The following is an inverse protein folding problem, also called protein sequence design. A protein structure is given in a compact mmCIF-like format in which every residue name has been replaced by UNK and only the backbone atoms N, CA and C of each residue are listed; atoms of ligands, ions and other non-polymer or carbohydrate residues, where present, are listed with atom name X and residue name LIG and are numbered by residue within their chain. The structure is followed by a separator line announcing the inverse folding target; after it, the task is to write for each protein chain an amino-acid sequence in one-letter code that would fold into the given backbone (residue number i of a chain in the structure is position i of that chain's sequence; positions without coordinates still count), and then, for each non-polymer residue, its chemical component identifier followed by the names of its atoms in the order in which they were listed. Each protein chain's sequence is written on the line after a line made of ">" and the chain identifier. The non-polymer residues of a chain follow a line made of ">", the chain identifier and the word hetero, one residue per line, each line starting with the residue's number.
data_IF_072909916877
#
_entry.id   IF_072909916877
#
_cell.length_a   1.000
_cell.length_b   1.000
_cell.length_c   1.000
_cell.angle_alpha   90.00
_cell.angle_beta   90.00
_cell.angle_gamma   90.00
#
_symmetry.space_group_name_H-M   'P 1'
#
loop_
_entity.id
_entity.type
_entity.pdbx_description
1 polymer ?
#
# COMPACT_ATOMS: atom_id res chain seq x y z
N UNK A 1 -11.35 14.23 3.88
CA UNK A 1 -11.62 15.34 5.43
C UNK A 1 -10.39 14.45 5.90
N UNK A 2 -9.77 14.79 7.06
CA UNK A 2 -8.67 14.42 8.27
C UNK A 2 -9.18 14.81 9.46
N UNK A 3 -9.05 13.73 10.62
CA UNK A 3 -9.79 14.23 11.43
C UNK A 3 -8.24 13.94 12.49
N UNK A 4 -8.18 14.63 13.49
CA UNK A 4 -7.18 14.37 14.64
C UNK A 4 -7.48 13.08 15.08
N UNK A 5 -6.87 12.25 15.79
CA UNK A 5 -7.20 10.95 16.07
C UNK A 5 -6.22 10.39 17.37
N UNK A 6 -5.70 11.56 17.71
CA UNK A 6 -4.04 11.47 18.72
C UNK A 6 -4.62 10.93 20.18
N UNK A 7 -6.10 11.36 20.59
CA UNK A 7 -6.37 11.01 21.66
C UNK A 7 -6.82 9.18 21.46
N UNK A 8 -7.30 8.90 20.27
CA UNK A 8 -7.76 7.61 20.33
C UNK A 8 -6.02 7.08 19.95
N UNK A 9 -5.38 7.46 19.19
CA UNK A 9 -4.15 6.90 19.16
C UNK A 9 -3.30 6.63 20.61
N UNK A 10 -3.35 7.03 21.44
CA UNK A 10 -3.20 7.20 22.69
C UNK A 10 -3.76 6.23 23.92
N UNK A 11 -4.85 6.15 23.58
CA UNK A 11 -5.61 5.23 24.39
C UNK A 11 -6.07 3.74 23.46
N UNK A 12 -4.88 3.52 22.63
CA UNK A 12 -4.97 1.88 22.26
C UNK A 12 -3.51 1.64 22.12
N UNK A 13 -3.99 0.24 22.58
CA UNK A 13 -2.65 -0.89 22.94
C UNK A 13 -2.30 -0.60 21.19
N UNK A 14 -1.19 -0.37 21.12
CA UNK A 14 0.03 -0.24 19.97
C UNK A 14 -0.28 -1.59 19.13
N UNK A 15 -0.87 -2.25 18.03
CA UNK A 15 -0.04 -2.93 17.44
C UNK A 15 0.94 -3.01 16.73
N UNK A 16 2.77 -3.45 17.46
CA UNK A 16 3.84 -3.17 16.87
C UNK A 16 4.23 -4.10 15.44
N UNK A 17 3.73 -3.35 14.36
CA UNK A 17 3.49 -4.39 12.89
C UNK A 17 5.17 -4.47 12.82
N UNK A 18 5.16 -5.62 12.69
CA UNK A 18 7.15 -5.91 11.88
C UNK A 18 6.22 -5.97 10.34
N UNK A 19 6.57 -3.97 10.28
CA UNK A 19 7.05 -3.71 8.29
C UNK A 19 8.13 -4.50 8.02
N UNK A 20 7.71 -5.37 6.87
CA UNK A 20 8.60 -6.09 6.51
C UNK A 20 10.39 -5.18 6.15
N UNK A 21 10.85 -5.38 5.88
CA UNK A 21 11.63 -4.62 5.39
C UNK A 21 11.53 -4.68 3.61
N UNK A 22 11.90 -3.77 3.13
CA UNK A 22 11.58 -3.33 1.75
C UNK A 22 12.66 -4.57 1.03
N UNK A 23 13.53 -4.45 1.52
CA UNK A 23 14.89 -5.66 0.43
C UNK A 23 15.14 -6.69 1.06
N UNK A 24 14.24 -7.09 1.71
CA UNK A 24 13.63 -8.38 2.14
C UNK A 24 12.68 -9.25 1.55
N UNK A 25 11.50 -8.34 0.50
CA UNK A 25 10.65 -8.32 0.09
C UNK A 25 11.45 -8.49 -1.57
N UNK A 26 12.15 -7.41 -2.05
CA UNK A 26 13.13 -7.22 -2.95
C UNK A 26 13.22 -9.08 -3.23
N UNK A 27 14.06 -9.38 -2.19
CA UNK A 27 14.96 -10.67 -1.96
C UNK A 27 14.09 -12.00 -2.73
N UNK A 28 12.56 -11.94 -2.38
CA UNK A 28 11.37 -12.51 -3.00
C UNK A 28 11.48 -12.96 -4.70
N UNK A 29 11.94 -11.75 -4.83
CA UNK A 29 11.70 -11.65 -6.50
C UNK A 29 12.26 -12.91 -7.36
N UNK A 30 11.53 -14.13 -7.55
CA UNK A 30 11.97 -14.88 -8.30
C UNK A 30 12.85 -14.86 -9.11
N UNK A 31 14.09 -15.10 -9.86
CA UNK A 31 14.88 -15.48 -11.01
C UNK A 31 14.72 -15.56 -11.44
N UNK A 32 13.23 -16.09 -11.88
CA UNK A 32 12.66 -16.50 -13.27
C UNK A 32 12.49 -15.65 -13.87
N UNK A 33 11.96 -14.72 -13.01
CA UNK A 33 10.87 -13.28 -13.43
C UNK A 33 11.62 -12.10 -14.32
N UNK A 34 10.56 -11.84 -15.67
CA UNK A 34 11.29 -11.46 -16.28
C UNK A 34 9.96 -10.66 -16.59
N UNK A 35 8.75 -10.18 -16.53
CA UNK A 35 7.83 -9.42 -16.95
C UNK A 35 7.15 -9.04 -15.39
N UNK A 36 7.28 -7.60 -15.12
CA UNK A 36 6.47 -7.25 -13.60
C UNK A 36 4.84 -6.46 -14.01
N UNK A 37 4.17 -6.37 -13.04
CA UNK A 37 3.26 -5.34 -12.95
C UNK A 37 3.42 -5.16 -11.35
N UNK A 38 3.27 -3.48 -11.23
CA UNK A 38 3.25 -2.93 -10.27
C UNK A 38 1.79 -2.20 -10.06
N UNK A 39 1.03 -2.51 -9.15
CA UNK A 39 -0.05 -1.75 -8.07
C UNK A 39 -0.11 -1.09 -7.40
N UNK A 40 -0.61 0.21 -7.33
CA UNK A 40 -0.40 1.07 -5.84
C UNK A 40 -2.13 1.05 -5.15
N UNK A 41 -2.51 0.83 -4.49
CA UNK A 41 -4.06 0.57 -4.02
C UNK A 41 -4.10 2.06 -3.99
N UNK A 42 -5.57 2.50 -4.51
CA UNK A 42 -5.69 4.01 -4.10
C UNK A 42 -7.15 3.93 -2.56
N UNK A 43 -6.98 4.73 -1.89
CA UNK A 43 -7.79 5.26 -0.84
C UNK A 43 -7.82 3.97 0.03
N UNK A 44 -6.82 3.11 0.28
CA UNK A 44 -6.90 1.35 0.67
C UNK A 44 -6.99 1.35 2.35
N UNK A 45 -6.83 2.34 2.86
CA UNK A 45 -7.74 1.96 4.62
C UNK A 45 -9.13 2.04 4.43
N UNK A 46 -9.63 2.98 3.29
CA UNK A 46 -11.61 3.15 3.11
C UNK A 46 -11.87 2.17 2.66
N UNK A 47 -11.28 1.14 1.95
CA UNK A 47 -11.31 -0.57 1.62
C UNK A 47 -12.46 -1.48 2.66
N UNK A 48 -11.58 -0.89 3.93
CA UNK A 48 -11.90 -2.01 4.94
C UNK A 48 -12.95 -1.52 6.32
N UNK A 49 -14.08 -2.01 6.59
CA UNK A 49 -15.12 -1.89 7.24
C UNK A 49 -14.63 -2.03 8.84
N UNK A 50 -15.00 -0.69 9.63
CA UNK A 50 -14.79 -0.90 10.87
C UNK A 50 -16.14 -1.77 11.61
N UNK A 51 -15.98 -2.40 12.30
CA UNK A 51 -16.95 -3.56 12.70
C UNK A 51 -17.51 -1.87 13.78
N UNK A 52 -19.32 -2.45 13.82
CA UNK A 52 -19.95 -1.32 14.57
C UNK A 52 -19.65 -0.94 15.77
N UNK A 53 -19.59 -2.40 16.68
CA UNK A 53 -18.68 -1.91 18.18
C UNK A 53 -17.40 -1.05 18.32
N UNK A 54 -16.90 -0.53 17.27
CA UNK A 54 -15.60 0.02 17.32
C UNK A 54 -15.62 1.98 16.65
N UNK A 55 -17.38 2.05 15.66
CA UNK A 55 -17.25 3.11 15.47
C UNK A 55 -17.58 4.15 16.37
N UNK A 56 -18.13 4.36 17.30
CA UNK A 56 -18.17 5.11 18.31
C UNK A 56 -17.30 5.43 18.71
N UNK A 57 -16.02 4.93 18.88
CA UNK A 57 -14.91 5.39 19.20
C UNK A 57 -14.11 6.81 18.10
N UNK A 58 -14.42 6.41 16.43
CA UNK A 58 -14.00 7.30 15.90
C UNK A 58 -15.05 8.72 15.62
N UNK A 59 -16.44 8.70 16.05
CA UNK A 59 -17.28 9.70 16.22
C UNK A 59 -16.77 11.10 16.34
N UNK A 60 -17.05 11.88 15.63
CA UNK A 60 -16.81 13.25 15.38
C UNK A 60 -17.89 14.13 15.24
N UNK A 61 -17.93 15.54 15.39
CA UNK A 61 -18.73 16.52 15.00
C UNK A 61 -18.57 17.42 13.94
N UNK A 62 -19.19 18.01 12.74
CA UNK A 62 -19.10 17.78 12.06
C UNK A 62 -20.41 19.20 12.00
N UNK A 63 -19.28 20.58 11.94
CA UNK A 63 -20.01 22.03 12.11
C UNK A 63 -20.44 22.26 10.21
N UNK A 64 -22.12 22.43 10.32
CA UNK A 64 -22.42 22.76 8.94
C UNK A 64 -22.79 24.01 9.03
N UNK A 65 -22.82 24.65 7.88
CA UNK A 65 -22.86 26.20 8.11
C UNK A 65 -23.81 27.04 8.91
N UNK A 66 -23.81 28.18 9.33
CA UNK A 66 -24.86 28.81 10.65
C UNK A 66 -26.08 29.15 9.85
N UNK A 67 -26.71 28.21 11.31
CA UNK A 67 -28.16 27.66 10.73
C UNK A 67 -28.70 26.26 10.96
N UNK A 68 -27.48 25.42 10.60
CA UNK A 68 -28.15 24.09 10.44
C UNK A 68 -27.66 23.31 11.81
N UNK A 69 -28.23 22.08 11.59
CA UNK A 69 -28.32 21.27 12.79
C UNK A 69 -26.85 20.65 13.29
N UNK A 70 -25.99 21.02 14.35
CA UNK A 70 -24.95 19.94 14.05
C UNK A 70 -25.34 18.21 14.13
N UNK A 71 -24.36 17.89 13.24
CA UNK A 71 -24.54 16.41 12.62
C UNK A 71 -22.92 15.77 13.81
N UNK A 72 -23.87 14.55 14.47
CA UNK A 72 -22.38 13.42 15.01
C UNK A 72 -22.38 11.90 13.85
N UNK A 73 -21.31 12.48 13.32
CA UNK A 73 -20.62 11.73 11.96
C UNK A 73 -19.60 10.49 13.17
N UNK A 74 -19.45 9.53 12.50
CA UNK A 74 -18.70 8.40 12.51
C UNK A 74 -18.01 7.82 11.39
N UNK A 75 -16.68 7.48 11.59
CA UNK A 75 -16.60 6.11 10.45
C UNK A 75 -16.99 4.87 10.23
N UNK A 76 -17.46 4.68 9.20
CA UNK A 76 -17.52 3.27 9.24
C UNK A 76 -16.32 2.66 8.13
N UNK A 77 -15.42 2.84 8.24
CA UNK A 77 -14.06 2.37 7.56
C UNK A 77 -12.97 2.59 7.79
N UNK A 78 -11.58 2.15 8.37
CA UNK A 78 -10.57 2.87 8.72
C UNK A 78 -10.32 3.85 8.57
N UNK A 79 -10.17 4.92 8.96
CA UNK A 79 -9.25 6.44 8.83
C UNK A 79 -8.22 6.79 8.90
N UNK A 80 -8.03 7.48 7.87
CA UNK A 80 -6.53 8.08 7.52
C UNK A 80 -6.03 8.81 9.06
N UNK A 81 -5.37 8.32 9.94
CA UNK A 81 -4.37 9.47 10.58
C UNK A 81 -5.02 8.36 11.91
N UNK A 82 -5.40 6.93 12.27
CA UNK A 82 -5.12 6.21 12.85
C UNK A 82 -4.15 5.24 12.84
N UNK A 83 -3.33 5.21 14.14
CA UNK A 83 -2.00 4.85 14.05
C UNK A 83 -2.12 3.06 13.51
N UNK A 84 -2.90 2.27 13.51
CA UNK A 84 -2.60 1.03 13.41
C UNK A 84 -3.11 0.96 12.16
N UNK A 85 -4.05 1.78 11.69
CA UNK A 85 -4.64 1.67 10.02
C UNK A 85 -3.86 0.62 9.09
N UNK A 86 -2.12 1.44 8.87
CA UNK A 86 -1.77 0.73 7.80
C UNK A 86 -1.42 -1.00 8.29
N UNK A 87 -1.54 -1.34 9.51
CA UNK A 87 -0.85 -2.33 9.61
C UNK A 87 -2.27 -3.26 9.21
N UNK A 88 -3.32 -3.13 9.87
CA UNK A 88 -4.68 -3.39 9.83
C UNK A 88 -5.07 -3.76 8.37
N UNK A 89 -5.05 -2.69 7.52
CA UNK A 89 -4.89 -3.08 6.07
C UNK A 89 -4.30 -3.76 5.47
N UNK A 90 -3.23 -4.00 5.89
CA UNK A 90 -2.21 -5.01 5.45
C UNK A 90 -2.09 -6.04 5.89
N UNK A 91 -2.88 -6.76 6.81
CA UNK A 91 -2.98 -7.73 7.22
C UNK A 91 -4.09 -8.29 6.53
N UNK A 92 -5.33 -7.63 6.54
CA UNK A 92 -6.37 -8.16 5.80
C UNK A 92 -6.32 -7.96 4.05
N UNK A 93 -5.25 -7.51 3.06
CA UNK A 93 -4.94 -7.32 1.97
C UNK A 93 -4.18 -8.81 2.01
N UNK A 94 -2.95 -8.97 2.73
CA UNK A 94 -2.34 -10.39 2.67
C UNK A 94 -3.18 -11.83 3.35
N UNK A 95 -4.49 -11.87 3.84
CA UNK A 95 -5.35 -12.51 3.94
C UNK A 95 -5.54 -12.79 3.26
N UNK A 96 -6.30 -12.04 2.49
CA UNK A 96 -7.27 -11.93 0.72
C UNK A 96 -6.02 -12.69 -0.35
N UNK A 97 -5.15 -11.93 -0.37
CA UNK A 97 -4.19 -12.69 -1.32
C UNK A 97 -3.98 -14.44 -0.99
N UNK A 98 -3.52 -14.55 0.01
CA UNK A 98 -3.79 -16.01 0.29
C UNK A 98 -4.47 -16.83 -0.47
N UNK A 99 -5.91 -16.26 -0.56
CA UNK A 99 -6.79 -17.30 -1.43
C UNK A 99 -6.39 -17.28 -3.44
N UNK A 100 -5.33 -16.51 -3.67
CA UNK A 100 -4.98 -15.84 -4.91
C UNK A 100 -4.09 -16.79 -5.45
N UNK A 101 -4.51 -17.69 -6.08
CA UNK A 101 -2.91 -18.36 -6.42
C UNK A 101 -2.99 -18.63 -7.89
N UNK A 102 -1.90 -17.46 -8.28
CA UNK A 102 -1.27 -17.35 -9.44
C UNK A 102 -0.94 -18.64 -10.42
N UNK A 103 -1.22 -19.20 -11.39
CA UNK A 103 -0.67 -19.99 -12.16
C UNK A 103 0.74 -19.83 -12.70
N UNK A 104 1.19 -21.07 -13.30
CA UNK A 104 2.36 -20.51 -13.97
C UNK A 104 3.50 -19.99 -13.55
N UNK A 105 3.88 -20.48 -12.32
CA UNK A 105 5.00 -19.61 -11.11
C UNK A 105 4.99 -17.44 -11.23
N UNK A 106 3.53 -17.37 -11.27
CA UNK A 106 3.70 -15.88 -10.72
C UNK A 106 4.16 -16.22 -9.55
N UNK A 107 4.29 -14.90 -9.30
CA UNK A 107 4.78 -14.45 -7.38
C UNK A 107 4.29 -12.57 -7.23
N UNK A 108 3.27 -12.46 -6.45
CA UNK A 108 2.83 -11.58 -5.86
C UNK A 108 3.61 -11.16 -5.01
N UNK A 109 4.41 -10.01 -4.40
CA UNK A 109 4.87 -9.13 -3.28
C UNK A 109 3.83 -7.90 -2.71
N UNK A 110 3.67 -8.25 -2.03
CA UNK A 110 2.99 -6.69 -0.92
C UNK A 110 3.92 -6.03 -0.01
N UNK A 111 3.97 -4.90 -0.13
CA UNK A 111 4.57 -4.01 0.61
C UNK A 111 3.23 -2.91 0.86
N UNK A 112 2.41 -2.78 2.40
CA UNK A 112 1.28 -1.90 2.85
C UNK A 112 0.34 -2.58 1.55
N UNK A 113 0.20 -0.99 0.82
CA UNK A 113 -0.68 -0.83 -0.37
C UNK A 113 -0.26 -1.05 -1.90
N UNK A 114 1.32 -1.53 -1.61
CA UNK A 114 1.45 -1.65 -3.43
C UNK A 114 2.00 -3.03 -3.28
N UNK A 115 1.69 -3.60 -4.18
CA UNK A 115 1.83 -4.83 -5.00
C UNK A 115 2.80 -5.12 -6.28
N UNK A 116 3.83 -6.28 -5.99
CA UNK A 116 4.60 -6.17 -7.26
C UNK A 116 3.99 -7.87 -7.85
N UNK A 117 3.36 -7.68 -9.14
CA UNK A 117 3.86 -8.96 -9.63
C UNK A 117 4.30 -9.25 -10.53
N UNK A 118 5.09 -10.86 -10.30
CA UNK A 118 6.25 -11.23 -11.09
C UNK A 118 5.54 -12.70 -11.91
N UNK A 119 6.04 -12.58 -13.10
CA UNK A 119 5.52 -13.12 -14.22
C UNK A 119 6.89 -13.67 -15.15
N UNK A 120 7.32 -15.15 -15.39
CA UNK A 120 8.20 -15.91 -16.43
C UNK A 120 8.44 -14.95 -18.03
N UNK A 121 7.05 -14.62 -18.42
CA UNK A 121 7.03 -14.26 -19.63
C UNK A 121 5.91 -13.63 -19.91
N UNK A 122 5.74 -12.55 -21.48
CA UNK A 122 4.22 -11.71 -20.99
C UNK A 122 3.54 -12.24 -21.16
N UNK A 123 2.61 -13.25 -21.83
CA UNK A 123 1.69 -13.76 -21.42
C UNK A 123 1.06 -14.16 -20.49
N UNK A 124 1.92 -15.18 -19.54
CA UNK A 124 1.86 -15.07 -17.95
C UNK A 124 1.83 -13.48 -17.43
N UNK A 125 2.16 -12.57 -17.80
CA UNK A 125 2.23 -11.19 -16.94
C UNK A 125 0.85 -10.72 -17.05
N UNK A 126 0.27 -10.73 -18.77
CA UNK A 126 -0.96 -10.21 -19.07
C UNK A 126 -1.84 -11.45 -18.30
N UNK A 127 -2.02 -12.42 -18.21
CA UNK A 127 -2.72 -13.17 -17.64
C UNK A 127 -3.01 -12.94 -15.49
N UNK A 128 -1.80 -12.82 -15.06
CA UNK A 128 -1.41 -12.64 -14.04
C UNK A 128 -2.17 -11.07 -13.54
N UNK A 129 -1.89 -10.28 -13.98
CA UNK A 129 -2.43 -8.85 -14.39
C UNK A 129 -3.78 -8.51 -13.98
N UNK A 130 -4.56 -9.45 -15.19
CA UNK A 130 -5.88 -9.48 -15.11
C UNK A 130 -6.63 -10.40 -14.21
N UNK A 131 -6.21 -11.48 -13.60
CA UNK A 131 -6.15 -12.65 -12.71
C UNK A 131 -6.35 -12.06 -11.21
N UNK A 132 -5.52 -10.35 -10.92
CA UNK A 132 -5.06 -10.06 -9.96
C UNK A 132 -5.94 -8.88 -10.09
N UNK A 133 -5.97 -8.14 -10.53
CA UNK A 133 -6.80 -6.64 -10.80
C UNK A 133 -8.90 -7.69 -10.97
N UNK A 134 -9.10 -8.21 -11.15
CA UNK A 134 -10.23 -9.17 -11.02
C UNK A 134 -10.58 -9.21 -9.80
N UNK A 135 -9.87 -9.48 -9.03
CA UNK A 135 -9.83 -10.28 -7.71
C UNK A 135 -9.60 -9.03 -6.75
N UNK A 136 -9.09 -7.90 -6.88
CA UNK A 136 -9.26 -6.70 -6.20
C UNK A 136 -10.37 -6.34 -6.26
N UNK A 137 -10.91 -6.03 -7.61
CA UNK A 137 -12.25 -5.92 -7.82
C UNK A 137 -13.26 -6.42 -7.36
N UNK A 138 -13.21 -7.64 -6.89
CA UNK A 138 -14.53 -8.56 -6.47
C UNK A 138 -14.08 -8.33 -5.09
N UNK A 139 -12.80 -7.98 -4.20
CA UNK A 139 -12.67 -7.76 -3.25
C UNK A 139 -13.16 -6.26 -2.32
N UNK A 140 -13.40 -5.31 -3.30
CA UNK A 140 -13.91 -4.20 -3.09
C UNK A 140 -12.67 -3.01 -3.54
N UNK A 141 -11.33 -3.60 -3.68
CA UNK A 141 -10.31 -2.94 -3.49
C UNK A 141 -10.01 -2.22 -4.99
N UNK A 142 -9.31 -0.83 -4.67
CA UNK A 142 -9.59 0.15 -5.64
C UNK A 142 -7.69 0.34 -6.40
N UNK A 143 -7.63 0.28 -7.50
CA UNK A 143 -6.42 0.50 -7.92
C UNK A 143 -6.37 2.02 -8.84
N UNK A 144 -4.62 2.34 -8.40
CA UNK A 144 -4.48 4.13 -9.10
C UNK A 144 -4.66 3.22 -10.47
N UNK A 145 -4.77 3.73 -11.34
CA UNK A 145 -4.61 3.49 -12.59
C UNK A 145 -3.40 4.63 -13.47
N UNK A 146 -3.44 5.74 -12.36
CA UNK A 146 -2.25 6.74 -12.96
C UNK A 146 -0.98 6.44 -12.49
N UNK A 147 -0.79 5.42 -11.30
CA UNK A 147 0.13 4.95 -11.37
C UNK A 147 1.02 3.46 -11.28
N UNK A 148 0.00 2.67 -12.23
CA UNK A 148 -0.11 1.52 -12.69
C UNK A 148 0.95 1.56 -13.64
N UNK A 149 1.74 0.35 -13.76
CA UNK A 149 2.73 0.14 -14.45
C UNK A 149 2.78 -1.18 -15.10
N UNK A 150 2.03 -1.56 -16.17
CA UNK A 150 1.38 -2.87 -16.49
C UNK A 150 2.08 -3.40 -17.63
N UNK A 151 2.61 -4.68 -17.13
CA UNK A 151 3.29 -5.69 -17.99
C UNK A 151 4.42 -5.22 -18.51
N UNK A 152 5.05 -4.75 -18.05
CA UNK A 152 6.53 -4.11 -17.92
C UNK A 152 7.35 -4.89 -17.83
N UNK A 153 8.58 -4.92 -18.89
CA UNK A 153 10.41 -5.46 -18.27
C UNK A 153 11.10 -4.56 -17.56
N UNK A 154 10.51 -3.67 -17.38
CA UNK A 154 11.55 -2.69 -16.33
C UNK A 154 10.34 -1.75 -15.49
N UNK A 155 10.18 -1.96 -14.18
CA UNK A 155 9.28 -1.49 -13.11
C UNK A 155 10.14 -0.41 -11.93
N UNK A 156 9.52 0.74 -11.63
CA UNK A 156 9.72 1.01 -10.68
C UNK A 156 8.85 0.65 -9.44
N UNK A 157 9.59 -0.04 -8.16
CA UNK A 157 8.75 -0.29 -7.04
C UNK A 157 9.35 -0.52 -5.58
N UNK A 158 9.16 0.24 -4.93
CA UNK A 158 9.41 0.98 -3.44
C UNK A 158 10.87 1.36 -3.83
N UNK A 159 10.63 2.69 -4.94
CA UNK A 159 12.29 3.77 -4.77
C UNK A 159 13.21 2.76 -5.97
N UNK A 160 13.02 1.47 -6.10
CA UNK A 160 13.80 0.73 -7.14
C UNK A 160 13.47 0.50 -8.34
N UNK A 161 14.39 0.77 -9.37
CA UNK A 161 14.04 0.03 -10.62
C UNK A 161 14.31 -1.25 -10.55
N UNK A 162 13.41 -2.28 -11.31
CA UNK A 162 13.90 -3.81 -10.89
C UNK A 162 13.17 -3.89 -12.82
N UNK A 163 14.60 -4.82 -13.62
CA UNK A 163 14.75 -5.61 -14.33
C UNK A 163 14.73 -6.77 -13.56
N UNK A 164 14.97 -7.95 -15.19
CA UNK A 164 15.21 -9.34 -14.82
C UNK A 164 16.70 -9.77 -14.57
N UNK A 165 17.80 -8.63 -14.36
CA UNK A 165 18.79 -8.85 -14.21
C UNK A 165 19.51 -7.52 -13.33
N UNK A 166 18.78 -7.45 -13.00
CA UNK A 166 19.23 -5.99 -11.63
C UNK A 166 18.18 -5.28 -11.12
N UNK A 167 18.68 -4.66 -9.75
CA UNK A 167 17.98 -4.00 -9.13
C UNK A 167 18.90 -2.90 -8.91
N UNK A 168 17.99 -1.51 -9.16
CA UNK A 168 19.16 -0.26 -9.11
C UNK A 168 18.08 1.24 -8.40
N UNK A 169 18.59 1.59 -7.60
CA UNK A 169 18.11 3.16 -6.87
C UNK A 169 17.18 3.66 -7.92
N UNK A 170 15.86 4.10 -7.96
CA UNK A 170 15.49 5.03 -9.20
C UNK A 170 16.60 6.34 -9.67
N UNK A 171 16.50 6.85 -10.64
CA UNK A 171 17.34 8.03 -10.35
C UNK A 171 16.87 9.22 -10.12
N UNK A 172 15.25 9.46 -9.49
CA UNK A 172 14.98 10.30 -8.63
C UNK A 172 15.74 10.09 -7.38
N UNK A 173 15.61 8.94 -6.47
CA UNK A 173 16.14 8.71 -5.60
C UNK A 173 17.23 9.19 -5.57
N UNK A 174 18.44 8.39 -6.84
CA UNK A 174 19.50 9.03 -6.55
C UNK A 174 19.71 10.84 -6.83
N UNK A 175 19.18 11.52 -7.69
CA UNK A 175 18.98 12.84 -7.75
C UNK A 175 18.67 13.53 -6.16
N UNK A 176 17.69 12.96 -5.59
CA UNK A 176 17.39 13.31 -4.21
C UNK A 176 18.62 13.22 -2.78
N UNK A 177 19.57 12.22 -3.37
CA UNK A 177 20.32 11.97 -2.55
C UNK A 177 21.57 13.20 -2.40
N UNK A 178 21.79 13.21 -4.45
CA UNK A 178 22.54 13.67 -4.85
C UNK A 178 22.62 15.43 -4.12
N UNK A 179 21.22 15.83 -3.85
CA UNK A 179 21.21 17.17 -3.93
C UNK A 179 21.01 17.28 -2.68
N UNK A 180 20.88 16.70 -1.32
CA UNK A 180 20.81 16.46 -0.17
C UNK A 180 22.56 17.74 0.56
N UNK A 181 22.33 18.91 0.91
CA UNK A 181 23.29 19.50 1.28
C UNK A 181 24.21 18.69 2.54
N UNK A 182 25.56 19.07 2.07
CA UNK A 182 26.49 18.29 3.04
C UNK A 182 26.30 19.06 4.23
N UNK A 183 26.21 18.37 5.29
CA UNK A 183 25.89 19.15 6.95
C UNK A 183 26.80 19.21 7.49
N UNK A 184 26.52 20.74 7.78
CA UNK A 184 27.07 21.65 8.51
C UNK A 184 27.55 21.92 9.95
N UNK A 185 26.66 20.45 10.61
CA UNK A 185 26.65 20.63 11.70
C UNK A 185 26.46 19.21 12.23
N UNK A 186 27.43 19.10 13.62
CA UNK A 186 27.41 17.24 13.75
C UNK A 186 25.57 16.55 14.49
N UNK A 187 25.12 17.94 14.63
CA UNK A 187 23.51 17.36 14.50
C UNK A 187 22.91 16.90 13.13
N UNK A 188 23.29 16.95 11.84
CA UNK A 188 23.07 17.21 11.29
C UNK A 188 23.28 15.54 10.17
N UNK A 189 24.72 15.31 10.81
CA UNK A 189 25.19 14.12 10.14
C UNK A 189 24.42 12.75 10.73
#
# INVERSE_FOLDING_TARGET
>A
MVQDLWIINEAVVPLHPTVPNHYVILGEIPPSAKWFTVLDLKDAFFCIPLAKESQYLFAMWEWEAPGEKHQQMTWTVLPQGFRDSPHLFGQALSQDLLNLDLRSNGKILQYVDDLLICSPDEKNAQQHAIQVLSFLTERGYKVSRAKAQMVETTVTYLGVQITHVSRRLSSDWIQGILQLPSPMTQKQL
#
